data_IF_161893668170
#
_entry.id   IF_161893668170
#
_cell.length_a   1.000
_cell.length_b   1.000
_cell.length_c   1.000
_cell.angle_alpha   90.00
_cell.angle_beta   90.00
_cell.angle_gamma   90.00
#
_symmetry.space_group_name_H-M   'P 1'
#
loop_
_entity.id
_entity.type
_entity.pdbx_description
1 polymer ?
#
# COMPACT_ATOMS: atom_id res chain seq x y z
N UNK A 1 -44.19 86.19 43.67
CA UNK A 1 -43.50 84.94 43.86
C UNK A 1 -43.68 83.27 43.62
N UNK A 2 -44.42 83.04 42.64
CA UNK A 2 -45.16 81.54 42.26
C UNK A 2 -44.79 81.13 40.90
N UNK A 3 -44.54 81.11 39.69
CA UNK A 3 -43.97 81.37 38.69
C UNK A 3 -42.85 80.40 38.76
N UNK A 4 -42.13 81.30 39.22
CA UNK A 4 -40.50 80.79 39.42
C UNK A 4 -39.98 78.93 39.62
N UNK A 5 -40.76 78.91 40.81
CA UNK A 5 -41.01 77.39 41.71
C UNK A 5 -41.46 76.03 40.33
N UNK A 6 -42.46 76.82 39.96
CA UNK A 6 -43.17 76.23 39.20
C UNK A 6 -42.21 75.23 38.23
N UNK A 7 -41.30 76.58 37.00
CA UNK A 7 -40.20 76.75 35.82
C UNK A 7 -39.50 75.55 35.99
N UNK A 8 -38.60 75.86 37.43
CA UNK A 8 -37.99 75.09 38.06
C UNK A 8 -38.09 73.48 38.00
N UNK A 9 -39.18 73.12 38.47
CA UNK A 9 -39.67 71.27 38.70
C UNK A 9 -39.69 70.83 37.49
N UNK A 10 -40.12 71.48 36.23
CA UNK A 10 -40.47 71.25 35.03
C UNK A 10 -39.23 70.86 34.61
N UNK A 11 -38.09 71.93 34.60
CA UNK A 11 -36.80 71.81 33.75
C UNK A 11 -35.80 70.00 34.68
N UNK A 12 -36.32 69.98 36.04
CA UNK A 12 -35.73 69.02 37.07
C UNK A 12 -36.47 67.96 36.42
N UNK A 13 -37.94 67.79 36.08
CA UNK A 13 -38.31 66.52 35.27
C UNK A 13 -38.27 66.08 33.74
N UNK A 14 -38.23 67.12 33.52
CA UNK A 14 -37.17 67.13 31.72
C UNK A 14 -36.02 66.40 31.81
N UNK A 15 -34.63 66.88 33.40
CA UNK A 15 -33.88 66.69 32.98
C UNK A 15 -33.66 64.94 33.62
N UNK A 16 -34.71 64.86 34.67
CA UNK A 16 -34.70 63.02 35.35
C UNK A 16 -35.18 62.35 33.59
N UNK A 17 -36.16 62.77 33.26
CA UNK A 17 -36.70 61.83 31.92
C UNK A 17 -35.73 61.81 30.76
N UNK A 18 -34.83 62.66 30.55
CA UNK A 18 -33.85 62.80 29.55
C UNK A 18 -32.47 61.88 30.44
N UNK A 19 -32.53 61.80 30.98
CA UNK A 19 -31.17 60.86 31.99
C UNK A 19 -31.72 59.66 31.94
N UNK A 20 -33.06 59.05 32.49
CA UNK A 20 -33.86 57.84 32.32
C UNK A 20 -33.84 57.20 31.07
N UNK A 21 -33.98 57.98 30.18
CA UNK A 21 -33.99 57.82 28.48
C UNK A 21 -32.72 57.67 28.05
N UNK A 22 -31.43 58.06 28.11
CA UNK A 22 -30.30 57.28 28.01
C UNK A 22 -29.62 56.57 28.55
N UNK A 23 -30.35 56.13 29.85
CA UNK A 23 -30.07 54.99 31.17
C UNK A 23 -30.81 53.71 30.34
N UNK A 24 -31.92 53.64 29.69
CA UNK A 24 -32.23 52.97 28.90
C UNK A 24 -31.88 52.52 27.28
N UNK A 25 -31.70 53.43 26.63
CA UNK A 25 -31.19 53.24 25.67
C UNK A 25 -29.77 52.66 25.97
N UNK A 26 -28.56 52.82 26.98
CA UNK A 26 -27.59 52.47 27.14
C UNK A 26 -27.67 50.80 27.10
N UNK A 27 -28.86 50.25 27.93
CA UNK A 27 -29.56 48.97 28.40
C UNK A 27 -29.90 48.22 27.55
N UNK A 28 -30.43 49.16 26.63
CA UNK A 28 -31.25 47.89 25.65
C UNK A 28 -30.01 48.14 24.53
N UNK A 29 -28.95 48.94 24.02
CA UNK A 29 -28.12 48.89 23.09
C UNK A 29 -26.96 47.65 23.24
N UNK A 30 -27.06 47.14 24.61
CA UNK A 30 -26.02 45.82 25.33
C UNK A 30 -26.84 44.80 25.19
N UNK A 31 -27.93 44.79 25.28
CA UNK A 31 -28.54 43.59 25.03
C UNK A 31 -28.65 42.53 23.70
N UNK A 32 -28.69 43.86 22.66
CA UNK A 32 -28.25 43.30 21.05
C UNK A 32 -27.12 42.70 20.98
N UNK A 33 -25.83 43.51 21.84
CA UNK A 33 -24.69 42.88 21.91
C UNK A 33 -24.60 41.46 22.01
N UNK A 34 -24.79 41.44 23.02
CA UNK A 34 -24.71 39.84 23.78
C UNK A 34 -25.62 38.83 23.38
N UNK A 35 -27.21 38.97 22.40
CA UNK A 35 -27.71 37.95 21.85
C UNK A 35 -27.35 37.72 20.99
N UNK A 36 -26.79 38.95 19.86
CA UNK A 36 -25.72 38.14 18.74
C UNK A 36 -24.71 37.57 19.17
N UNK A 37 -23.61 38.28 20.15
CA UNK A 37 -22.60 37.01 20.48
C UNK A 37 -23.24 35.68 20.55
N UNK A 38 -24.14 35.26 21.36
CA UNK A 38 -24.90 34.24 21.88
C UNK A 38 -25.15 33.21 20.76
N UNK A 39 -25.41 33.69 19.68
CA UNK A 39 -26.20 32.92 18.54
C UNK A 39 -24.99 32.71 17.53
N UNK A 40 -24.13 33.90 17.75
CA UNK A 40 -22.89 33.55 17.09
C UNK A 40 -21.90 32.70 17.42
N UNK A 41 -21.65 32.54 18.89
CA UNK A 41 -20.77 31.66 19.82
C UNK A 41 -21.50 30.16 19.61
N UNK A 42 -23.36 30.11 19.45
CA UNK A 42 -23.74 28.89 19.34
C UNK A 42 -23.58 28.00 17.82
N UNK A 43 -23.81 29.08 16.73
CA UNK A 43 -23.67 28.76 15.49
C UNK A 43 -22.11 27.95 15.34
N UNK A 44 -21.14 28.94 15.78
CA UNK A 44 -19.49 28.16 15.80
C UNK A 44 -19.57 26.95 16.31
N UNK A 45 -19.88 26.91 17.77
CA UNK A 45 -20.22 25.66 18.94
C UNK A 45 -20.65 24.26 17.50
N UNK A 46 -21.96 24.99 16.90
CA UNK A 46 -22.36 23.79 16.31
C UNK A 46 -21.74 23.62 15.21
N UNK A 47 -21.04 24.25 14.32
CA UNK A 47 -20.75 23.98 13.38
C UNK A 47 -19.10 23.15 13.51
N UNK A 48 -18.30 23.57 15.11
CA UNK A 48 -17.43 22.86 14.87
C UNK A 48 -17.48 21.30 15.64
N UNK A 49 -18.93 21.11 16.49
CA UNK A 49 -19.41 19.83 16.12
C UNK A 49 -20.08 18.78 15.23
N UNK A 50 -20.10 19.36 14.62
CA UNK A 50 -20.39 19.31 13.10
C UNK A 50 -18.85 18.76 12.38
N UNK A 51 -18.30 19.52 12.04
CA UNK A 51 -16.96 19.31 11.67
C UNK A 51 -16.28 18.46 12.78
N UNK A 52 -15.97 18.34 14.02
CA UNK A 52 -15.26 17.13 14.58
C UNK A 52 -16.59 15.81 14.40
N UNK A 53 -17.46 15.43 14.41
CA UNK A 53 -18.55 14.69 14.17
C UNK A 53 -17.92 13.82 12.72
N UNK A 54 -18.19 14.94 11.69
CA UNK A 54 -17.70 14.61 10.16
C UNK A 54 -15.69 14.07 10.03
N UNK A 55 -15.07 14.90 11.01
CA UNK A 55 -13.95 14.01 11.10
C UNK A 55 -13.49 12.85 11.90
N UNK A 56 -14.65 12.36 12.91
CA UNK A 56 -14.58 11.22 13.39
C UNK A 56 -15.07 10.32 12.72
N UNK A 57 -15.94 10.43 11.96
CA UNK A 57 -16.50 9.71 10.55
C UNK A 57 -15.92 9.31 9.70
N UNK A 58 -15.66 10.07 9.08
CA UNK A 58 -13.67 10.07 8.28
C UNK A 58 -12.75 9.46 8.54
N UNK A 59 -12.21 9.50 9.64
CA UNK A 59 -11.19 8.82 10.71
C UNK A 59 -11.63 7.28 10.92
N UNK A 60 -12.96 7.40 12.09
CA UNK A 60 -13.60 5.86 11.58
C UNK A 60 -13.73 5.06 10.17
N UNK A 61 -13.74 5.83 8.72
CA UNK A 61 -13.91 5.27 7.77
C UNK A 61 -12.28 4.85 7.22
N UNK A 62 -11.23 6.10 7.27
CA UNK A 62 -9.95 5.84 6.88
C UNK A 62 -9.54 4.98 7.81
N UNK A 63 -9.74 4.50 8.52
CA UNK A 63 -9.26 3.43 9.67
C UNK A 63 -9.43 1.70 9.08
N UNK A 64 -10.91 1.74 8.92
CA UNK A 64 -11.43 0.47 8.00
C UNK A 64 -10.91 0.18 6.51
N UNK A 65 -10.72 1.62 5.74
CA UNK A 65 -10.01 1.67 4.69
C UNK A 65 -9.08 1.13 4.77
N UNK A 66 -8.00 1.68 5.58
CA UNK A 66 -6.34 1.25 5.58
C UNK A 66 -6.53 -0.09 5.81
N UNK A 67 -7.49 -1.05 6.81
CA UNK A 67 -7.14 -2.46 6.86
C UNK A 67 -7.32 -2.74 5.59
N UNK A 68 -8.47 -2.50 4.76
CA UNK A 68 -8.43 -3.77 3.52
C UNK A 68 -7.56 -3.37 2.79
N UNK A 69 -7.09 -1.85 2.48
CA UNK A 69 -5.92 -1.92 1.62
C UNK A 69 -5.01 -2.70 1.65
N UNK A 70 -4.07 -2.47 3.23
CA UNK A 70 -3.36 -3.11 3.40
C UNK A 70 -3.41 -4.40 3.06
N UNK A 71 -4.37 -5.10 3.23
CA UNK A 71 -4.92 -7.12 3.51
C UNK A 71 -4.37 -7.15 1.62
N UNK A 72 -5.20 -5.98 0.54
CA UNK A 72 -5.26 -5.76 -0.28
C UNK A 72 -3.46 -5.93 -1.21
N UNK A 73 -2.86 -4.74 -0.19
CA UNK A 73 -1.87 -4.25 -1.03
C UNK A 73 -0.97 -5.70 -0.54
N UNK A 74 -0.98 -6.48 0.32
CA UNK A 74 -0.43 -7.87 0.58
C UNK A 74 -0.59 -8.96 0.37
N UNK A 75 -2.15 -8.83 -0.29
CA UNK A 75 -2.68 -9.94 -1.57
C UNK A 75 -1.61 -9.75 -2.86
N UNK A 76 -1.64 -8.43 -3.27
CA UNK A 76 -0.71 -8.33 -4.24
C UNK A 76 0.67 -8.66 -4.67
N UNK A 77 0.74 -8.70 -3.27
CA UNK A 77 2.59 -8.79 -2.89
C UNK A 77 2.96 -10.11 -3.11
N UNK A 78 1.83 -10.92 -2.43
CA UNK A 78 1.65 -12.53 -2.36
C UNK A 78 1.59 -13.02 -3.93
N UNK A 79 0.92 -12.53 -4.57
CA UNK A 79 0.37 -12.41 -6.06
C UNK A 79 1.63 -12.57 -6.82
N UNK A 80 2.46 -11.64 -6.56
CA UNK A 80 3.36 -11.18 -7.73
C UNK A 80 4.56 -12.08 -7.24
N UNK A 81 5.20 -12.32 -5.87
CA UNK A 81 6.15 -13.49 -5.64
C UNK A 81 5.90 -14.28 -6.05
N UNK A 82 4.63 -15.14 -6.12
CA UNK A 82 4.01 -16.25 -6.51
C UNK A 82 4.50 -16.56 -7.92
N UNK A 83 3.48 -15.35 -8.71
CA UNK A 83 3.99 -15.16 -10.43
C UNK A 83 5.37 -14.99 -10.72
N UNK A 84 6.37 -14.78 -9.83
CA UNK A 84 7.75 -14.26 -10.21
C UNK A 84 8.85 -15.77 -10.14
N UNK A 85 8.07 -15.93 -9.02
CA UNK A 85 8.87 -17.87 -9.00
C UNK A 85 8.10 -18.51 -10.36
N UNK A 86 6.96 -18.55 -10.31
CA UNK A 86 6.54 -19.41 -11.50
C UNK A 86 6.82 -18.97 -13.02
N UNK A 87 7.20 -17.83 -13.23
CA UNK A 87 8.13 -17.36 -14.48
C UNK A 87 9.59 -17.75 -14.41
N UNK A 88 10.19 -17.62 -13.09
CA UNK A 88 11.85 -18.37 -13.13
C UNK A 88 11.69 -20.20 -13.77
N UNK A 89 10.84 -20.71 -12.81
CA UNK A 89 10.20 -22.25 -13.18
C UNK A 89 10.35 -22.63 -14.72
N UNK A 90 9.35 -21.59 -15.16
CA UNK A 90 9.22 -21.85 -16.49
C UNK A 90 10.06 -21.52 -17.70
N UNK A 91 11.42 -20.89 -17.36
CA UNK A 91 12.19 -20.62 -17.89
C UNK A 91 13.46 -21.40 -17.73
N UNK A 92 13.46 -21.51 -16.57
CA UNK A 92 14.51 -22.82 -16.25
C UNK A 92 13.69 -23.91 -16.77
N UNK A 93 12.32 -24.40 -16.75
CA UNK A 93 12.35 -25.74 -17.20
C UNK A 93 12.15 -25.55 -19.10
N UNK A 94 11.90 -24.38 -19.58
CA UNK A 94 12.38 -24.19 -21.08
C UNK A 94 14.01 -24.37 -21.42
N UNK A 95 14.90 -23.80 -20.35
CA UNK A 95 16.34 -24.19 -20.50
C UNK A 95 16.50 -25.28 -21.09
N UNK A 96 16.56 -26.15 -19.75
CA UNK A 96 16.51 -27.71 -19.16
C UNK A 96 15.73 -28.52 -20.22
N UNK A 97 14.76 -28.41 -21.33
CA UNK A 97 14.16 -29.14 -22.09
C UNK A 97 14.98 -28.24 -23.40
N UNK A 98 15.75 -27.17 -23.66
CA UNK A 98 16.55 -26.98 -24.97
C UNK A 98 17.37 -27.44 -24.69
N UNK A 99 18.24 -27.36 -23.94
CA UNK A 99 19.08 -28.27 -23.50
C UNK A 99 19.41 -29.79 -24.00
N UNK A 100 18.31 -30.43 -23.40
CA UNK A 100 18.43 -31.60 -23.82
C UNK A 100 17.74 -31.97 -25.03
N UNK A 101 17.01 -31.13 -25.60
CA UNK A 101 17.36 -31.47 -27.10
C UNK A 101 18.34 -31.05 -28.03
N UNK A 102 19.39 -30.26 -27.50
CA UNK A 102 20.21 -30.03 -28.10
C UNK A 102 21.29 -31.61 -27.90
N UNK A 103 21.26 -31.86 -26.63
CA UNK A 103 21.81 -33.13 -26.60
C UNK A 103 21.63 -34.28 -27.05
N UNK A 104 20.16 -34.75 -26.77
CA UNK A 104 19.36 -35.52 -28.13
C UNK A 104 19.72 -35.23 -29.72
N UNK A 105 20.00 -33.89 -30.34
CA UNK A 105 20.30 -33.68 -31.29
C UNK A 105 21.59 -33.97 -32.03
N UNK A 106 22.67 -34.05 -30.97
CA UNK A 106 23.95 -33.88 -30.62
C UNK A 106 24.36 -35.19 -31.39
N UNK A 107 24.80 -35.85 -32.09
CA UNK A 107 25.33 -37.19 -32.91
C UNK A 107 26.44 -37.54 -31.76
N UNK A 108 26.26 -38.87 -31.03
CA UNK A 108 26.37 -39.46 -30.38
C UNK A 108 27.96 -39.60 -30.64
N UNK A 109 29.08 -39.52 -29.46
CA UNK A 109 30.00 -39.62 -30.04
C UNK A 109 30.63 -41.32 -30.74
N UNK A 110 31.37 -41.38 -31.45
CA UNK A 110 31.79 -42.31 -31.86
C UNK A 110 32.16 -43.60 -31.29
N UNK A 111 33.01 -43.57 -29.91
CA UNK A 111 33.20 -44.21 -28.68
C UNK A 111 31.68 -45.22 -27.95
N UNK A 112 30.63 -43.96 -27.94
CA UNK A 112 29.65 -44.53 -27.57
C UNK A 112 28.64 -45.44 -28.37
N UNK A 113 29.20 -44.63 -29.76
CA UNK A 113 28.47 -46.21 -30.95
C UNK A 113 28.96 -47.41 -30.87
N UNK A 114 29.98 -47.19 -30.49
CA UNK A 114 31.26 -48.52 -30.57
C UNK A 114 30.91 -49.46 -29.75
N UNK A 115 30.52 -48.97 -28.06
CA UNK A 115 30.20 -49.76 -27.09
C UNK A 115 29.22 -50.73 -27.35
N UNK A 116 28.13 -49.94 -27.95
CA UNK A 116 26.48 -50.22 -28.50
C UNK A 116 26.78 -51.18 -29.51
N UNK A 117 27.56 -50.96 -30.31
CA UNK A 117 27.77 -52.24 -31.44
C UNK A 117 28.49 -53.28 -31.11
N UNK A 118 27.90 -54.02 -30.34
CA UNK A 118 28.67 -55.50 -29.50
C UNK A 118 28.21 -56.42 -31.02
N UNK A 119 29.38 -56.59 -30.91
CA UNK A 119 29.78 -58.48 -31.72
C UNK A 119 28.63 -59.41 -30.93
N UNK A 120 28.31 -60.21 -31.48
CA UNK A 120 27.77 -61.33 -31.02
C UNK A 120 28.60 -62.46 -30.21
N UNK A 121 28.63 -61.79 -28.79
CA UNK A 121 29.44 -62.33 -27.65
C UNK A 121 28.78 -63.29 -27.03
N UNK A 122 29.09 -64.75 -27.86
CA UNK A 122 28.66 -65.82 -27.07
C UNK A 122 29.55 -66.10 -25.40
N UNK A 123 29.11 -66.04 -24.63
CA UNK A 123 29.56 -66.48 -23.49
C UNK A 123 31.03 -65.54 -22.49
N UNK A 124 30.90 -65.64 -21.27
CA UNK A 124 31.83 -64.58 -20.39
C UNK A 124 33.26 -64.55 -20.65
N UNK A 125 33.76 -65.69 -21.12
CA UNK A 125 35.56 -65.71 -21.58
C UNK A 125 35.64 -64.76 -22.76
N UNK A 126 34.79 -64.99 -23.68
CA UNK A 126 35.06 -64.30 -24.94
C UNK A 126 34.73 -62.69 -24.92
N UNK A 127 33.33 -61.94 -23.62
CA UNK A 127 33.43 -60.90 -23.31
C UNK A 127 34.58 -60.53 -22.45
N UNK A 128 35.08 -60.89 -21.68
CA UNK A 128 36.47 -60.29 -21.13
C UNK A 128 37.97 -60.11 -22.03
N UNK A 129 37.51 -61.06 -23.43
CA UNK A 129 38.74 -60.78 -24.08
C UNK A 129 38.32 -59.41 -25.23
N UNK A 130 36.94 -59.56 -25.34
CA UNK A 130 36.98 -58.25 -25.84
C UNK A 130 36.52 -56.68 -25.77
N UNK A 131 36.68 -57.22 -24.04
CA UNK A 131 36.87 -56.07 -23.37
C UNK A 131 38.38 -55.56 -23.52
N UNK A 132 39.45 -56.60 -23.44
CA UNK A 132 40.25 -56.17 -23.88
C UNK A 132 41.40 -56.21 -24.47
N UNK A 133 40.41 -55.94 -25.56
CA UNK A 133 41.33 -55.88 -26.98
C UNK A 133 40.44 -54.59 -28.01
N UNK A 134 39.08 -53.68 -26.83
CA UNK A 134 38.41 -52.54 -27.09
C UNK A 134 39.79 -51.63 -26.37
N UNK A 135 40.81 -50.77 -26.90
CA UNK A 135 41.88 -49.88 -26.60
C UNK A 135 41.15 -48.65 -25.45
N UNK A 136 41.83 -48.68 -24.56
CA UNK A 136 41.13 -47.81 -23.16
C UNK A 136 40.73 -46.84 -23.70
N UNK A 137 39.42 -46.48 -23.73
CA UNK A 137 39.11 -45.20 -24.39
C UNK A 137 39.38 -44.29 -23.48
N UNK A 138 39.89 -43.02 -24.27
CA UNK A 138 40.69 -41.77 -23.75
C UNK A 138 40.08 -41.10 -23.03
N UNK A 139 39.78 -40.69 -21.40
CA UNK A 139 39.57 -39.90 -21.02
C UNK A 139 39.17 -38.51 -21.86
N UNK A 140 38.25 -38.13 -22.13
CA UNK A 140 38.44 -36.73 -21.98
C UNK A 140 38.60 -35.78 -21.67
N UNK A 141 40.01 -34.79 -22.05
CA UNK A 141 40.15 -33.83 -20.80
C UNK A 141 41.44 -34.44 -20.51
N UNK A 142 41.96 -35.59 -20.54
CA UNK A 142 43.45 -35.84 -19.99
C UNK A 142 44.54 -36.01 -20.94
N UNK A 143 45.35 -34.51 -21.03
CA UNK A 143 46.36 -34.39 -22.48
C UNK A 143 47.43 -35.03 -21.27
N UNK A 144 47.88 -36.38 -21.82
CA UNK A 144 49.69 -36.82 -20.80
C UNK A 144 50.55 -35.36 -21.44
N UNK A 145 50.79 -34.69 -19.95
CA UNK A 145 52.08 -34.37 -19.84
C UNK A 145 53.26 -34.96 -20.16
N UNK A 146 54.30 -34.44 -21.40
CA UNK A 146 55.40 -34.62 -21.75
C UNK A 146 56.47 -34.57 -20.17
#
# INVERSE_FOLDING_TARGET
>A
MIGLIKDWRIVVFFLLVAGAGLQSWRLDHSQKLNSQQEKTLKQQRDALEEKSGQLNALTEQIKRSDEDQARLRDLVEQNRAALSDRQKLIERLKRENQELKHWADTLLPADIVRLRQRPAITGGSAYRKWLSEVDAVPVPGIQPAD
#
